data_IF_918864382853
#
_entry.id   IF_918864382853
#
_cell.length_a   1.000
_cell.length_b   1.000
_cell.length_c   1.000
_cell.angle_alpha   90.00
_cell.angle_beta   90.00
_cell.angle_gamma   90.00
#
_symmetry.space_group_name_H-M   'P 1'
#
loop_
_entity.id
_entity.type
_entity.pdbx_description
1 polymer ?
#
# COMPACT_ATOMS: atom_id res chain seq x y z
N UNK A 1 28.18 -18.34 -13.99
CA UNK A 1 27.17 -16.50 -14.22
C UNK A 1 26.37 -16.56 -13.14
N UNK A 2 26.49 -16.13 -11.95
CA UNK A 2 25.41 -16.07 -11.34
C UNK A 2 24.43 -14.65 -11.34
N UNK A 3 23.23 -15.08 -11.14
CA UNK A 3 21.92 -14.56 -11.70
C UNK A 3 22.10 -13.54 -11.34
N UNK A 4 21.88 -12.24 -12.35
CA UNK A 4 21.46 -10.92 -11.66
C UNK A 4 20.40 -10.35 -11.36
N UNK A 5 20.34 -10.49 -9.82
CA UNK A 5 19.26 -10.34 -9.16
C UNK A 5 18.91 -8.89 -8.95
N UNK A 6 17.48 -8.74 -9.62
CA UNK A 6 17.06 -7.76 -10.04
C UNK A 6 16.23 -7.27 -8.06
N UNK A 7 16.94 -6.45 -7.56
CA UNK A 7 16.45 -5.36 -6.25
C UNK A 7 14.62 -5.20 -6.31
N UNK A 8 14.24 -5.70 -5.30
CA UNK A 8 12.54 -5.50 -4.94
C UNK A 8 12.08 -4.43 -4.48
N UNK A 9 11.48 -3.44 -4.13
CA UNK A 9 11.23 -2.37 -3.61
C UNK A 9 10.48 -2.48 -2.22
N UNK A 10 10.70 -2.18 -1.02
CA UNK A 10 9.74 -2.78 -0.06
C UNK A 10 9.31 -1.06 0.59
N UNK A 11 8.24 -1.37 1.06
CA UNK A 11 7.22 0.13 1.96
C UNK A 11 7.55 0.28 3.28
N UNK A 12 7.37 1.22 4.20
CA UNK A 12 7.71 0.81 5.68
C UNK A 12 7.03 -0.31 6.61
N UNK A 13 6.20 -0.60 6.00
CA UNK A 13 5.40 -2.01 6.56
C UNK A 13 6.55 -3.15 6.14
N UNK A 14 7.38 -3.11 5.56
CA UNK A 14 8.52 -4.54 4.82
C UNK A 14 7.52 -5.00 4.02
N UNK A 15 6.67 -4.67 3.12
CA UNK A 15 5.81 -5.53 1.88
C UNK A 15 6.49 -4.54 1.14
N UNK A 16 7.17 -6.49 -0.20
CA UNK A 16 7.40 -5.31 -1.31
C UNK A 16 6.05 -5.04 -1.82
N UNK A 17 6.53 -3.97 -2.72
CA UNK A 17 5.50 -2.89 -3.82
C UNK A 17 6.07 -2.77 -5.16
N UNK A 18 5.52 -2.06 -5.87
CA UNK A 18 5.57 -1.82 -7.25
C UNK A 18 5.54 -3.15 -8.11
N UNK A 19 5.59 -3.28 -9.35
CA UNK A 19 5.89 -4.19 -10.59
C UNK A 19 6.63 -5.25 -9.76
N UNK A 20 7.62 -5.39 -9.23
CA UNK A 20 8.83 -6.34 -8.41
C UNK A 20 8.11 -7.12 -7.32
N UNK A 21 6.32 -6.90 -7.30
CA UNK A 21 5.89 -8.05 -6.13
C UNK A 21 5.67 -8.99 -6.63
N UNK A 22 5.67 -10.24 -6.60
CA UNK A 22 5.75 -11.66 -6.81
C UNK A 22 4.08 -11.76 -7.56
N UNK A 23 3.22 -11.02 -6.92
CA UNK A 23 1.88 -10.93 -6.86
C UNK A 23 0.93 -9.79 -8.17
N UNK A 24 1.93 -9.01 -8.38
CA UNK A 24 1.46 -7.87 -9.64
C UNK A 24 0.76 -8.44 -10.40
N UNK A 25 -0.26 -8.38 -11.02
CA UNK A 25 -1.13 -8.50 -11.89
C UNK A 25 -0.84 -7.57 -12.97
N UNK A 26 -0.61 -6.58 -12.90
CA UNK A 26 -0.07 -5.37 -14.11
C UNK A 26 1.00 -4.93 -13.93
N UNK A 27 1.52 -4.80 -15.07
CA UNK A 27 3.00 -4.27 -15.50
C UNK A 27 2.85 -2.42 -14.82
N UNK A 28 4.09 -1.60 -14.49
CA UNK A 28 4.17 -0.29 -14.79
C UNK A 28 3.22 0.32 -16.13
N UNK A 29 2.95 -0.09 -17.14
CA UNK A 29 3.02 0.06 -18.63
C UNK A 29 1.37 0.16 -18.20
N UNK A 30 1.00 -0.98 -17.79
CA UNK A 30 -0.62 -1.83 -17.76
C UNK A 30 -1.13 -0.69 -16.33
N UNK A 31 -0.30 0.09 -15.13
CA UNK A 31 -0.95 1.00 -14.38
C UNK A 31 -1.50 2.34 -15.76
N UNK A 32 -0.15 2.92 -16.00
CA UNK A 32 -0.32 3.43 -16.96
C UNK A 32 -1.55 3.82 -17.81
N UNK A 33 -1.83 2.91 -18.82
CA UNK A 33 -2.54 2.31 -19.46
C UNK A 33 -4.11 2.89 -18.78
N UNK A 34 -4.17 2.45 -17.44
CA UNK A 34 -5.60 2.03 -16.35
C UNK A 34 -6.15 3.78 -16.23
N UNK A 35 -4.99 4.75 -15.99
CA UNK A 35 -4.91 6.33 -15.83
C UNK A 35 -5.18 6.73 -17.20
N UNK A 36 -5.07 6.46 -18.13
CA UNK A 36 -5.28 7.03 -19.52
C UNK A 36 -7.16 6.67 -20.11
N UNK A 37 -6.90 5.30 -19.81
CA UNK A 37 -8.52 4.63 -19.78
C UNK A 37 -9.62 5.43 -18.84
N UNK A 38 -8.97 5.66 -17.59
CA UNK A 38 -9.88 6.43 -17.02
C UNK A 38 -10.20 8.35 -16.70
N UNK A 39 -8.60 8.57 -17.64
CA UNK A 39 -9.06 9.80 -17.78
C UNK A 39 -9.77 10.70 -19.44
N UNK A 40 -9.72 9.52 -19.97
CA UNK A 40 -11.21 9.39 -21.26
C UNK A 40 -12.01 9.06 -20.91
N UNK A 41 -12.72 8.96 -19.39
CA UNK A 41 -13.71 8.53 -18.92
C UNK A 41 -14.89 7.48 -18.53
N UNK A 42 -13.61 6.30 -19.13
CA UNK A 42 -14.40 4.86 -18.69
C UNK A 42 -14.81 4.48 -17.44
N UNK A 43 -15.65 4.10 -17.09
CA UNK A 43 -15.90 3.34 -16.17
C UNK A 43 -15.12 2.40 -15.62
N UNK A 44 -15.16 2.02 -14.05
CA UNK A 44 -13.81 0.92 -13.55
C UNK A 44 -14.36 -0.75 -14.02
N UNK A 45 -15.69 -0.69 -14.56
CA UNK A 45 -16.06 -1.76 -14.70
C UNK A 45 -15.46 -2.02 -16.33
N UNK A 46 -15.55 -1.03 -16.93
CA UNK A 46 -14.96 -1.12 -18.81
C UNK A 46 -13.17 -0.99 -19.07
N UNK A 47 -13.00 -0.97 -17.95
CA UNK A 47 -11.48 -0.94 -17.79
C UNK A 47 -11.47 -2.34 -17.19
N UNK A 48 -11.88 -2.39 -16.17
CA UNK A 48 -11.61 -4.20 -15.70
C UNK A 48 -11.71 -5.30 -17.04
N UNK A 49 -12.97 -4.55 -17.85
CA UNK A 49 -13.04 -6.12 -18.89
C UNK A 49 -11.70 -5.74 -19.85
N UNK A 50 -11.55 -4.40 -19.95
CA UNK A 50 -9.79 -4.35 -21.07
C UNK A 50 -8.76 -4.50 -20.45
N UNK A 51 -8.56 -4.93 -18.70
CA UNK A 51 -7.36 -5.27 -18.37
C UNK A 51 -7.58 -6.61 -17.60
N UNK A 52 -8.85 -7.13 -18.04
CA UNK A 52 -8.79 -8.37 -17.87
C UNK A 52 -8.64 -8.65 -16.13
N UNK A 53 -9.05 -7.82 -15.68
CA UNK A 53 -9.03 -7.92 -14.30
C UNK A 53 -10.07 -7.53 -12.97
N UNK A 54 -10.23 -7.64 -12.14
CA UNK A 54 -11.45 -7.87 -10.86
C UNK A 54 -11.64 -6.03 -11.06
N UNK A 55 -12.78 -5.60 -10.93
CA UNK A 55 -13.32 -4.18 -10.58
C UNK A 55 -12.62 -3.64 -9.55
N UNK A 56 -12.26 -4.72 -8.03
CA UNK A 56 -11.65 -4.13 -7.10
C UNK A 56 -10.21 -4.15 -7.46
N UNK A 57 -9.71 -4.77 -8.06
CA UNK A 57 -8.06 -4.17 -8.31
C UNK A 57 -8.11 -2.85 -9.18
N UNK A 58 -8.55 -2.64 -10.15
CA UNK A 58 -8.58 -1.28 -10.60
C UNK A 58 -8.90 -0.12 -9.67
N UNK A 59 -10.21 -0.21 -9.04
CA UNK A 59 -10.51 0.24 -7.86
C UNK A 59 -9.08 0.74 -6.95
N UNK A 60 -8.48 -0.68 -6.71
CA UNK A 60 -7.17 -0.38 -6.03
C UNK A 60 -6.27 0.26 -6.38
N UNK A 61 -5.74 0.16 -7.60
CA UNK A 61 -4.95 1.03 -8.87
C UNK A 61 -5.34 2.64 -8.80
N UNK A 62 -6.35 3.07 -9.29
CA UNK A 62 -6.96 4.19 -9.45
C UNK A 62 -7.23 5.16 -8.03
N UNK A 63 -7.31 4.57 -6.82
CA UNK A 63 -7.04 5.50 -5.73
C UNK A 63 -5.80 5.82 -5.06
N UNK A 64 -4.63 4.40 -5.71
CA UNK A 64 -3.32 4.74 -5.18
C UNK A 64 -3.09 3.66 -3.75
N UNK A 65 -4.38 3.20 -3.83
CA UNK A 65 -3.93 2.47 -2.07
C UNK A 65 -2.92 1.28 -2.39
N UNK A 66 -2.98 0.46 -3.45
CA UNK A 66 -1.89 -0.75 -4.38
C UNK A 66 -0.73 0.01 -4.79
N UNK A 67 -0.88 1.21 -5.39
CA UNK A 67 0.97 1.33 -6.86
C UNK A 67 1.08 2.54 -6.49
N UNK A 68 0.46 3.79 -5.15
CA UNK A 68 0.84 4.77 -4.71
C UNK A 68 1.95 4.68 -3.49
N UNK A 69 2.08 3.32 -3.52
CA UNK A 69 3.13 3.10 -2.19
C UNK A 69 4.65 3.72 -2.23
N UNK A 70 5.34 4.75 -1.25
CA UNK A 70 6.73 5.11 -1.63
C UNK A 70 7.83 3.71 -1.25
N UNK A 71 8.85 3.20 -1.66
CA UNK A 71 9.34 2.65 -1.61
C UNK A 71 10.45 3.01 -0.21
N UNK A 72 10.95 2.39 0.85
CA UNK A 72 11.72 3.18 1.66
C UNK A 72 12.99 2.24 1.69
N UNK A 73 13.24 1.32 1.06
CA UNK A 73 14.38 0.22 0.43
C UNK A 73 14.10 -0.63 -0.22
N UNK A 74 15.79 -1.22 -0.99
CA UNK A 74 15.86 -1.94 -2.40
C UNK A 74 16.14 -3.52 -1.71
N UNK A 75 15.15 -4.52 -1.73
CA UNK A 75 16.02 -6.01 -0.93
C UNK A 75 16.35 -6.81 -2.18
N UNK A 76 17.33 -8.00 -1.94
CA UNK A 76 17.35 -8.65 -2.86
C UNK A 76 16.63 -9.44 -2.47
N UNK A 77 16.11 -10.70 -3.54
CA UNK A 77 15.37 -11.55 -3.74
C UNK A 77 16.08 -12.48 -2.85
N UNK A 78 15.44 -12.97 -2.13
CA UNK A 78 16.02 -14.57 -1.03
C UNK A 78 16.63 -13.95 -0.13
N UNK A 79 17.13 -12.27 0.46
CA UNK A 79 17.03 -11.73 2.25
C UNK A 79 15.95 -12.08 2.71
N UNK A 80 15.98 -12.23 3.90
CA UNK A 80 14.07 -11.69 4.66
C UNK A 80 13.77 -10.07 4.53
N UNK A 81 12.66 -9.92 4.43
CA UNK A 81 12.37 -8.16 4.93
C UNK A 81 13.24 -8.05 5.64
N UNK A 82 13.53 -6.84 5.77
CA UNK A 82 14.43 -5.93 6.99
C UNK A 82 12.76 -6.09 8.02
N UNK A 83 14.23 -6.41 9.41
CA UNK A 83 12.92 -5.94 10.44
C UNK A 83 12.40 -4.99 10.32
N UNK A 84 10.60 -5.61 10.96
CA UNK A 84 9.35 -4.24 10.72
C UNK A 84 9.89 -3.55 11.86
N UNK A 85 10.23 -2.35 11.15
CA UNK A 85 10.69 -1.01 12.24
C UNK A 85 9.15 -1.29 13.51
N UNK A 86 8.89 -1.07 14.24
CA UNK A 86 8.04 -1.24 15.69
C UNK A 86 7.04 -0.54 15.09
N UNK A 87 5.76 -0.94 14.94
CA UNK A 87 4.37 -0.07 14.21
C UNK A 87 4.32 1.06 15.55
N UNK A 88 4.39 2.10 14.25
CA UNK A 88 4.00 3.30 15.15
C UNK A 88 3.00 3.82 15.83
N UNK A 89 1.96 2.82 15.93
CA UNK A 89 0.62 2.49 17.01
C UNK A 89 1.50 1.45 18.22
N UNK A 90 2.51 1.54 18.57
CA UNK A 90 2.85 0.89 19.76
C UNK A 90 2.51 2.25 21.02
N UNK A 91 2.20 3.55 20.95
CA UNK A 91 1.82 4.57 21.35
C UNK A 91 0.12 4.23 21.50
N UNK A 92 -0.30 3.25 22.76
CA UNK A 92 -1.45 2.99 23.32
C UNK A 92 -2.18 4.49 23.39
N UNK A 93 -2.88 5.06 22.78
CA UNK A 93 -3.60 6.38 23.37
C UNK A 93 -4.10 5.98 24.43
N UNK A 94 -4.25 6.52 25.75
CA UNK A 94 -4.37 6.95 26.58
C UNK A 94 -5.76 7.49 26.62
N UNK A 95 -6.21 8.12 25.98
CA UNK A 95 -7.42 8.75 25.38
C UNK A 95 -8.04 8.00 26.72
N UNK A 96 -9.13 6.50 26.89
CA UNK A 96 -9.68 6.72 28.23
C UNK A 96 -9.24 7.25 29.06
N UNK A 97 -8.19 6.89 30.01
CA UNK A 97 -7.86 7.21 30.88
C UNK A 97 -7.74 8.55 31.39
N UNK A 98 -7.73 9.71 30.47
CA UNK A 98 -7.54 11.28 30.09
C UNK A 98 -8.94 11.63 30.39
N UNK A 99 -10.18 11.00 29.24
CA UNK A 99 -11.37 11.41 29.56
C UNK A 99 -12.14 11.28 30.79
N UNK A 100 -11.72 10.33 31.72
CA UNK A 100 -12.30 9.59 32.76
C UNK A 100 -11.60 10.57 33.75
N UNK A 101 -10.00 10.69 34.42
CA UNK A 101 -9.17 12.25 34.92
C UNK A 101 -10.66 13.15 34.83
N UNK A 102 -10.98 13.58 33.30
CA UNK A 102 -11.38 15.27 32.96
C UNK A 102 -13.08 15.26 33.80
N UNK A 103 -13.72 14.19 33.64
CA UNK A 103 -15.01 13.88 33.60
C UNK A 103 -15.20 13.62 35.98
N UNK A 104 -13.75 13.40 35.85
CA UNK A 104 -13.50 12.94 37.54
C UNK A 104 -13.40 14.78 38.30
N UNK A 105 -12.73 14.83 37.57
CA UNK A 105 -12.20 16.09 38.03
C UNK A 105 -13.56 17.33 37.77
N UNK A 106 -14.13 16.88 36.79
CA UNK A 106 -15.59 18.20 36.00
C UNK A 106 -16.83 18.12 37.63
N UNK A 107 -16.56 16.72 37.83
CA UNK A 107 -17.61 16.22 39.13
C UNK A 107 -17.16 16.51 40.65
N UNK A 108 -16.28 17.00 40.81
CA UNK A 108 -15.63 18.14 42.36
C UNK A 108 -15.98 19.49 42.29
N UNK A 109 -16.86 19.88 41.53
CA UNK A 109 -17.05 21.41 41.20
C UNK A 109 -18.42 21.54 41.95
#
# INVERSE_FOLDING_TARGET
MSPLMALKAVNERGRLIGASHPLALLTDHEIDLVHELREAGLSLSQIAQRMECSKSCIAHVISGRRRGQTPVAWVQPGQPAPARPAPASAVRDDVGARLQAIIDAAAMR
#
